data_IF_146178754223
#
_entry.id   IF_146178754223
#
_cell.length_a   1.000
_cell.length_b   1.000
_cell.length_c   1.000
_cell.angle_alpha   90.00
_cell.angle_beta   90.00
_cell.angle_gamma   90.00
#
_symmetry.space_group_name_H-M   'P 1'
#
loop_
_entity.id
_entity.type
_entity.pdbx_description
1 polymer ?
#
# COMPACT_ATOMS: atom_id res chain seq x y z
N UNK A 1 -18.57 20.68 12.55
CA UNK A 1 -16.93 20.56 12.57
C UNK A 1 -16.24 21.74 12.19
N UNK A 2 -14.99 22.17 12.76
CA UNK A 2 -14.26 22.71 12.10
C UNK A 2 -13.32 22.47 11.69
N UNK A 3 -12.76 22.56 9.90
CA UNK A 3 -11.83 21.80 9.33
C UNK A 3 -10.59 21.42 9.84
N UNK A 4 -9.87 21.68 10.78
CA UNK A 4 -8.77 21.27 11.52
C UNK A 4 -9.59 20.12 12.17
N UNK A 5 -10.32 20.19 13.05
CA UNK A 5 -11.34 19.04 13.73
C UNK A 5 -11.15 17.47 13.12
N UNK A 6 -11.69 17.86 11.57
CA UNK A 6 -11.87 17.19 11.17
C UNK A 6 -10.84 16.49 9.96
N UNK A 7 -9.70 17.10 10.23
CA UNK A 7 -8.63 17.04 9.58
C UNK A 7 -7.53 15.93 10.73
N UNK A 8 -7.46 16.38 11.94
CA UNK A 8 -7.42 15.58 13.22
C UNK A 8 -7.78 14.24 13.07
N UNK A 9 -9.00 14.15 13.16
CA UNK A 9 -9.84 12.78 13.13
C UNK A 9 -9.61 11.95 12.25
N UNK A 10 -9.76 12.74 10.27
CA UNK A 10 -9.09 11.74 9.21
C UNK A 10 -7.65 11.29 10.03
N UNK A 11 -6.86 11.52 9.83
CA UNK A 11 -5.21 11.42 10.08
C UNK A 11 -5.04 9.87 11.60
N UNK A 12 -6.20 10.07 12.22
CA UNK A 12 -6.33 9.22 13.40
C UNK A 12 -7.30 8.25 13.27
N UNK A 13 -8.19 8.17 12.59
CA UNK A 13 -9.17 7.10 11.98
C UNK A 13 -8.03 6.27 10.89
N UNK A 14 -7.93 7.04 10.21
CA UNK A 14 -6.68 6.30 8.85
C UNK A 14 -5.31 5.57 9.12
N UNK A 15 -5.14 6.04 10.09
CA UNK A 15 -4.20 5.03 11.23
C UNK A 15 -4.53 4.35 11.52
N UNK A 16 -5.65 3.80 12.33
CA UNK A 16 -6.49 3.27 12.85
C UNK A 16 -6.88 1.69 11.97
N UNK A 17 -7.38 2.07 11.16
CA UNK A 17 -7.94 1.46 9.65
C UNK A 17 -6.27 0.94 8.94
N UNK A 18 -5.76 1.33 8.88
CA UNK A 18 -4.45 0.57 7.99
C UNK A 18 -3.84 -0.36 8.99
N UNK A 19 -4.13 -0.09 10.16
CA UNK A 19 -3.50 -1.51 11.30
C UNK A 19 -4.16 -2.49 10.77
N UNK A 20 -5.64 -2.66 10.42
CA UNK A 20 -6.47 -3.47 10.64
C UNK A 20 -5.73 -4.30 9.44
N UNK A 21 -5.44 -3.31 7.86
CA UNK A 21 -4.83 -3.64 6.86
C UNK A 21 -3.77 -4.11 6.59
N UNK A 22 -2.52 -4.17 8.00
CA UNK A 22 -1.73 -4.53 8.05
C UNK A 22 -0.59 -3.63 7.99
N UNK A 23 -1.05 -2.12 7.71
CA UNK A 23 0.27 -1.33 7.57
C UNK A 23 0.31 -0.12 8.89
N UNK A 24 1.75 -0.11 8.52
CA UNK A 24 2.24 0.81 10.28
C UNK A 24 1.39 1.33 10.53
N UNK A 25 0.34 1.83 11.56
CA UNK A 25 -0.40 3.12 12.18
C UNK A 25 0.43 4.59 11.75
N UNK A 26 1.69 4.73 12.38
CA UNK A 26 2.17 5.40 11.68
C UNK A 26 2.89 6.19 10.77
N UNK A 27 3.21 5.39 9.49
CA UNK A 27 3.20 5.64 8.75
C UNK A 27 2.10 5.61 7.57
N UNK A 28 0.56 5.20 8.28
CA UNK A 28 -0.34 5.68 7.14
C UNK A 28 -1.17 7.37 8.37
N UNK A 29 -0.42 7.48 9.34
CA UNK A 29 -0.54 8.98 9.82
C UNK A 29 0.07 9.68 9.16
N UNK A 30 1.36 9.40 8.98
CA UNK A 30 2.39 10.34 8.29
C UNK A 30 2.10 10.97 6.61
N UNK A 31 1.45 9.44 6.13
CA UNK A 31 0.52 10.15 4.50
C UNK A 31 -0.71 11.16 4.72
N UNK A 32 -0.98 10.55 5.87
CA UNK A 32 -2.72 10.94 5.59
C UNK A 32 -2.49 12.66 5.75
N UNK A 33 -1.33 13.26 6.91
CA UNK A 33 -1.35 14.46 6.95
C UNK A 33 -0.86 14.94 6.17
N UNK A 34 0.32 14.17 4.81
CA UNK A 34 0.76 15.08 3.49
C UNK A 34 -0.39 14.94 3.31
N UNK A 35 -1.18 14.14 2.80
CA UNK A 35 -2.02 14.04 1.57
C UNK A 35 -3.66 15.60 2.39
N UNK A 36 -3.54 15.65 3.68
CA UNK A 36 -5.04 16.51 3.54
C UNK A 36 -3.72 18.31 4.19
N UNK A 37 -2.71 18.19 3.67
CA UNK A 37 -1.38 19.41 3.72
C UNK A 37 -1.56 20.26 2.87
N UNK A 38 -2.08 21.41 2.59
CA UNK A 38 -2.22 22.43 1.20
C UNK A 38 -0.23 22.57 1.13
N UNK A 39 0.35 22.30 1.80
CA UNK A 39 1.58 22.69 1.50
C UNK A 39 2.45 21.94 1.55
N UNK A 40 3.63 21.65 0.88
CA UNK A 40 4.31 20.53 1.34
C UNK A 40 5.72 20.36 3.04
N UNK A 41 5.44 19.45 3.97
CA UNK A 41 5.48 19.56 4.99
C UNK A 41 7.03 19.45 5.34
N UNK A 42 8.18 19.84 6.07
CA UNK A 42 9.35 19.30 6.63
C UNK A 42 9.27 18.37 7.51
N UNK A 43 10.22 17.70 8.13
CA UNK A 43 10.41 16.19 9.20
C UNK A 43 9.79 16.69 10.28
N UNK A 44 10.34 18.96 10.58
CA UNK A 44 9.82 19.05 12.11
C UNK A 44 8.37 19.06 12.30
N UNK A 45 8.13 19.74 11.18
CA UNK A 45 6.23 19.78 11.15
C UNK A 45 5.44 18.90 11.59
N UNK A 46 6.56 17.33 10.33
CA UNK A 46 5.79 16.38 11.21
C UNK A 46 5.53 15.84 12.38
N UNK A 47 7.00 16.17 12.90
CA UNK A 47 7.17 15.51 13.87
C UNK A 47 6.26 16.54 14.69
N UNK A 48 6.35 17.72 14.86
CA UNK A 48 5.43 18.48 16.08
C UNK A 48 4.21 18.25 15.80
N UNK A 49 3.69 18.13 14.86
CA UNK A 49 2.09 17.95 14.40
C UNK A 49 1.97 16.10 15.05
N UNK A 50 1.98 15.27 14.60
CA UNK A 50 1.88 13.52 14.97
C UNK A 50 2.77 13.16 15.98
N UNK A 51 3.13 14.17 17.15
CA UNK A 51 3.87 14.47 18.30
C UNK A 51 4.47 12.87 18.21
N UNK A 52 5.45 12.40 16.85
CA UNK A 52 6.26 11.56 16.98
C UNK A 52 8.01 12.20 16.86
N UNK A 53 8.77 10.72 16.88
CA UNK A 53 10.31 10.86 17.38
C UNK A 53 10.91 11.44 15.83
N UNK A 54 11.60 12.07 15.60
CA UNK A 54 12.17 12.60 13.88
C UNK A 54 12.57 11.07 12.99
N UNK A 55 13.07 10.12 14.12
CA UNK A 55 13.45 8.72 13.52
C UNK A 55 12.58 8.24 12.88
N UNK A 56 11.23 8.27 14.04
CA UNK A 56 9.82 8.07 13.43
C UNK A 56 9.23 8.60 12.22
N UNK A 57 9.45 9.83 11.98
CA UNK A 57 9.28 10.51 10.79
C UNK A 57 10.18 10.18 9.68
N UNK A 58 11.40 10.29 9.82
CA UNK A 58 12.18 9.23 8.59
C UNK A 58 12.26 8.15 8.07
N UNK A 59 11.99 7.53 9.27
CA UNK A 59 11.79 5.99 9.04
C UNK A 59 10.44 6.25 7.54
N UNK A 60 9.47 6.46 8.35
CA UNK A 60 8.08 6.41 7.57
C UNK A 60 8.29 7.06 6.28
N UNK A 61 8.50 8.17 6.27
CA UNK A 61 8.61 8.96 4.89
C UNK A 61 9.24 8.27 3.98
N UNK A 62 10.51 8.01 4.36
CA UNK A 62 11.43 6.93 3.44
C UNK A 62 10.62 5.76 2.98
N UNK A 63 9.51 4.98 3.60
CA UNK A 63 8.83 4.06 2.79
C UNK A 63 7.85 4.54 2.28
N UNK A 64 6.98 5.67 2.72
CA UNK A 64 5.77 6.34 1.74
C UNK A 64 6.51 6.43 0.38
N UNK A 65 8.04 7.03 0.05
CA UNK A 65 8.42 7.21 -0.87
C UNK A 65 9.04 6.35 -1.52
N UNK A 66 9.65 5.21 -1.10
CA UNK A 66 9.29 3.72 -1.33
C UNK A 66 8.42 3.40 -2.10
N UNK A 67 7.13 3.60 -1.88
CA UNK A 67 6.05 2.74 -2.24
C UNK A 67 5.43 4.07 -3.40
N UNK A 68 6.10 5.76 -3.74
CA UNK A 68 6.23 6.63 -4.55
C UNK A 68 4.76 7.14 -4.56
N UNK A 69 4.27 7.14 -3.21
CA UNK A 69 3.00 7.86 -3.20
C UNK A 69 3.43 9.19 -1.91
N UNK A 70 4.76 9.46 -1.66
CA UNK A 70 5.21 11.02 -0.98
C UNK A 70 6.67 10.96 -2.25
N UNK A 71 6.69 12.55 -1.93
CA UNK A 71 8.22 12.59 -3.03
C UNK A 71 8.30 13.81 -2.27
N UNK A 72 9.84 13.97 -2.41
CA UNK A 72 10.56 15.52 -1.90
C UNK A 72 10.15 16.62 -2.72
N UNK A 73 9.94 17.86 -2.13
CA UNK A 73 9.68 19.09 -2.14
C UNK A 73 10.66 19.90 -2.22
N UNK A 74 11.48 20.90 -3.21
CA UNK A 74 12.36 21.60 -3.03
C UNK A 74 11.44 22.86 -2.61
N UNK A 75 12.02 24.11 -1.56
CA UNK A 75 11.60 24.87 -1.06
C UNK A 75 12.35 25.58 -1.28
N UNK A 76 12.65 27.29 -1.95
CA UNK A 76 13.36 27.69 -2.18
C UNK A 76 14.21 28.79 -1.20
N UNK A 77 14.98 28.89 -1.15
CA UNK A 77 15.75 29.34 -0.02
C UNK A 77 15.62 28.30 1.61
N UNK A 78 15.19 27.13 1.43
CA UNK A 78 15.13 26.44 2.64
C UNK A 78 16.27 25.38 2.48
N UNK A 79 16.96 25.31 3.50
CA UNK A 79 18.24 24.10 3.46
C UNK A 79 17.23 22.60 3.98
N UNK A 80 16.06 22.40 4.14
CA UNK A 80 15.39 21.66 4.87
C UNK A 80 15.06 20.31 3.30
N UNK A 81 14.56 19.54 3.56
CA UNK A 81 13.62 18.48 3.08
C UNK A 81 12.32 18.93 3.61
N UNK A 82 11.55 19.05 2.12
CA UNK A 82 10.08 18.72 2.42
C UNK A 82 9.39 17.57 1.84
N UNK A 83 8.74 17.96 1.96
CA UNK A 83 7.47 16.14 1.85
C UNK A 83 6.17 16.71 0.97
N UNK A 84 5.72 16.16 0.33
CA UNK A 84 4.16 16.16 -0.50
C UNK A 84 4.04 14.60 -0.58
N UNK A 85 2.78 14.44 -0.43
CA UNK A 85 1.72 13.17 -0.73
C UNK A 85 1.50 13.56 -2.36
N UNK A 86 1.29 12.67 -3.22
CA UNK A 86 0.04 12.63 -4.49
C UNK A 86 -1.22 12.81 -4.15
N UNK A 87 -1.70 13.31 -4.70
CA UNK A 87 -3.52 13.99 -4.32
C UNK A 87 -4.11 12.86 -5.37
N UNK A 88 -3.72 12.19 -6.66
CA UNK A 88 -4.56 11.47 -6.84
C UNK A 88 -4.83 10.43 -6.29
N UNK A 89 -5.99 9.91 -6.04
CA UNK A 89 -6.51 9.00 -4.90
C UNK A 89 -6.33 7.98 -5.97
N UNK A 90 -6.72 7.95 -7.42
CA UNK A 90 -6.31 6.66 -8.14
C UNK A 90 -5.03 6.52 -8.36
N UNK A 91 -4.12 7.15 -8.49
CA UNK A 91 -2.92 7.04 -8.73
C UNK A 91 -1.99 6.20 -7.42
N UNK A 92 -2.54 6.89 -6.10
CA UNK A 92 -2.22 6.23 -4.99
C UNK A 92 -3.15 4.97 -4.33
N UNK A 93 -4.02 4.60 -5.08
CA UNK A 93 -5.15 3.03 -5.01
C UNK A 93 -3.68 2.28 -5.79
N UNK A 94 -3.30 2.49 -7.47
CA UNK A 94 -2.27 1.49 -7.97
C UNK A 94 -1.39 1.32 -7.39
N UNK A 95 -0.22 2.57 -6.47
CA UNK A 95 0.99 2.44 -6.09
C UNK A 95 0.92 1.55 -4.83
N UNK A 96 -0.35 1.77 -4.04
CA UNK A 96 -0.64 0.58 -2.88
C UNK A 96 -1.06 -0.44 -3.43
N UNK A 97 -1.67 -0.93 -4.30
CA UNK A 97 -1.96 -2.18 -4.58
C UNK A 97 -1.22 -2.81 -5.35
N UNK A 98 0.01 -2.18 -6.00
CA UNK A 98 1.56 -2.92 -6.65
C UNK A 98 2.46 -2.84 -5.40
N UNK A 99 2.35 -2.25 -4.66
CA UNK A 99 3.50 -2.62 -2.85
C UNK A 99 2.57 -3.90 -2.44
N UNK A 100 1.46 -3.61 -2.45
CA UNK A 100 0.72 -5.20 -1.38
C UNK A 100 1.02 -6.30 -2.38
N UNK A 101 1.26 -5.87 -3.33
CA UNK A 101 0.84 -7.53 -4.75
C UNK A 101 2.69 -8.23 -4.40
N UNK A 102 3.11 -6.98 -4.44
CA UNK A 102 4.88 -7.49 -4.46
C UNK A 102 5.15 -8.28 -2.84
N UNK A 103 4.53 -7.86 -1.88
CA UNK A 103 5.02 -8.17 -0.60
C UNK A 103 4.22 -9.44 0.03
N UNK A 104 3.11 -9.55 -0.39
CA UNK A 104 1.54 -10.30 -0.02
C UNK A 104 2.06 -11.63 -0.86
N UNK A 105 1.40 -11.40 -2.23
CA UNK A 105 1.26 -12.77 -2.99
C UNK A 105 3.06 -13.24 -3.50
N UNK A 106 3.66 -11.88 -3.90
CA UNK A 106 4.66 -13.15 -5.41
C UNK A 106 5.62 -13.65 -4.21
N UNK A 107 5.60 -13.26 -3.09
CA UNK A 107 6.48 -14.26 -1.90
C UNK A 107 5.61 -15.50 -1.94
N UNK A 108 4.47 -15.37 -1.99
CA UNK A 108 3.50 -16.99 -1.70
C UNK A 108 3.77 -17.70 -3.12
N UNK A 109 3.15 -17.10 -4.14
CA UNK A 109 3.95 -17.85 -5.34
C UNK A 109 5.01 -18.50 -5.49
N UNK A 110 6.11 -17.58 -5.08
CA UNK A 110 7.44 -18.27 -5.09
C UNK A 110 7.25 -19.24 -4.16
N UNK A 111 7.06 -19.46 -3.12
CA UNK A 111 7.22 -20.28 -1.93
C UNK A 111 5.99 -21.55 -2.63
N UNK A 112 4.96 -21.20 -3.54
CA UNK A 112 4.19 -22.43 -3.71
C UNK A 112 5.04 -22.98 -4.53
N UNK A 113 5.46 -22.52 -6.08
CA UNK A 113 6.38 -23.16 -7.13
C UNK A 113 7.51 -23.86 -6.34
N UNK A 114 8.53 -23.72 -5.85
CA UNK A 114 9.72 -24.18 -5.17
C UNK A 114 9.03 -25.18 -4.11
N UNK A 115 7.83 -25.59 -3.63
CA UNK A 115 7.43 -26.78 -2.89
C UNK A 115 6.92 -28.02 -3.72
N UNK A 116 6.37 -27.62 -5.01
CA UNK A 116 6.24 -28.55 -5.83
C UNK A 116 7.31 -28.84 -6.84
N UNK A 117 8.61 -28.26 -6.70
CA UNK A 117 9.93 -28.75 -7.04
C UNK A 117 10.10 -29.51 -6.42
N UNK A 118 10.77 -28.87 -5.21
CA UNK A 118 11.42 -30.07 -4.32
C UNK A 118 10.92 -30.96 -3.45
N UNK A 119 9.77 -31.01 -3.21
CA UNK A 119 9.34 -32.23 -2.59
C UNK A 119 9.63 -33.41 -2.95
N UNK A 120 10.02 -34.55 -2.01
CA UNK A 120 10.67 -36.24 -2.37
C UNK A 120 9.16 -36.77 -3.34
N UNK A 121 9.21 -37.23 -4.63
CA UNK A 121 8.13 -37.92 -5.13
C UNK A 121 7.80 -39.49 -4.90
N UNK A 122 8.83 -40.01 -3.85
CA UNK A 122 8.56 -41.12 -3.54
C UNK A 122 8.04 -41.13 -1.96
N UNK A 123 7.79 -40.14 -1.47
CA UNK A 123 7.45 -40.01 -0.51
C UNK A 123 5.51 -40.06 0.05
N UNK A 124 5.16 -40.97 0.58
CA UNK A 124 3.49 -40.90 1.45
C UNK A 124 2.50 -39.66 0.81
N UNK A 125 1.15 -39.66 0.45
CA UNK A 125 0.90 -38.21 0.28
C UNK A 125 1.52 -37.13 -0.03
N UNK A 126 2.45 -37.77 -1.15
CA UNK A 126 2.84 -36.73 -1.73
C UNK A 126 2.02 -35.93 -2.76
N UNK A 127 1.30 -36.86 -3.51
CA UNK A 127 0.12 -36.46 -4.39
C UNK A 127 -0.77 -35.45 -4.22
N UNK A 128 -1.32 -35.92 -3.12
CA UNK A 128 -2.13 -34.55 -2.09
C UNK A 128 -1.67 -33.38 -1.86
N UNK A 129 -0.02 -33.32 -1.54
CA UNK A 129 0.19 -32.44 -1.17
C UNK A 129 0.61 -31.55 -2.63
N UNK A 130 0.92 -32.16 -3.36
CA UNK A 130 1.12 -31.38 -4.71
C UNK A 130 -0.07 -30.98 -5.28
N UNK A 131 -1.17 -31.33 -5.61
CA UNK A 131 -2.47 -31.10 -5.73
C UNK A 131 -3.23 -29.91 -4.95
N UNK A 132 -3.03 -29.83 -3.73
CA UNK A 132 -3.19 -28.65 -2.59
C UNK A 132 -2.43 -27.49 -3.22
N UNK A 133 -0.40 -27.35 -3.15
CA UNK A 133 0.30 -26.49 -2.96
C UNK A 133 -0.15 -25.82 -4.30
N UNK A 134 -0.67 -26.97 -5.86
CA UNK A 134 -1.25 -26.33 -7.46
C UNK A 134 -2.23 -25.61 -7.57
N UNK A 135 -3.73 -25.93 -6.54
CA UNK A 135 -4.80 -25.14 -6.41
C UNK A 135 -5.25 -24.34 -5.27
N UNK A 136 -3.98 -23.96 -4.68
CA UNK A 136 -3.32 -22.68 -3.66
C UNK A 136 -2.79 -21.99 -5.12
N UNK A 137 -1.88 -22.20 -6.01
CA UNK A 137 -1.01 -21.64 -6.86
C UNK A 137 -2.24 -21.60 -7.62
N UNK A 138 -3.30 -21.63 -8.49
CA UNK A 138 -3.98 -21.32 -9.22
C UNK A 138 -5.06 -19.91 -8.94
N UNK A 139 -5.10 -20.40 -7.52
CA UNK A 139 -5.91 -19.04 -6.93
C UNK A 139 -5.10 -18.05 -6.64
N UNK A 140 -3.72 -18.02 -6.15
CA UNK A 140 -3.14 -16.60 -6.23
C UNK A 140 -2.58 -16.55 -7.52
N UNK A 141 -2.54 -16.88 -8.23
CA UNK A 141 -2.23 -16.50 -9.84
C UNK A 141 -3.35 -15.68 -10.70
N UNK A 142 -4.66 -16.10 -10.00
CA UNK A 142 -6.01 -15.61 -10.55
C UNK A 142 -6.23 -14.48 -9.65
N UNK A 143 -5.74 -14.11 -8.30
CA UNK A 143 -5.72 -12.65 -7.86
C UNK A 143 -4.61 -12.42 -8.30
N UNK A 144 -3.78 -12.50 -8.56
CA UNK A 144 -1.97 -11.84 -9.09
C UNK A 144 -2.90 -11.54 -10.30
N UNK A 145 -3.37 -12.20 -11.51
CA UNK A 145 -3.88 -11.15 -12.89
C UNK A 145 -5.36 -10.52 -12.14
N UNK A 146 -6.11 -10.13 -12.07
CA UNK A 146 -6.94 -9.07 -11.33
C UNK A 146 -6.33 -8.20 -10.44
N UNK A 147 -5.10 -8.28 -9.51
CA UNK A 147 -4.56 -6.83 -9.39
C UNK A 147 -3.64 -6.21 -10.09
N UNK A 148 -2.74 -7.30 -11.41
CA UNK A 148 -3.01 -6.67 -12.59
C UNK A 148 -3.91 -6.00 -13.18
N UNK A 149 -4.65 -6.29 -13.76
CA UNK A 149 -5.77 -5.50 -14.27
C UNK A 149 -5.91 -4.27 -13.78
N UNK A 150 -5.84 -4.44 -12.46
CA UNK A 150 -6.65 -3.17 -11.45
C UNK A 150 -5.40 -1.83 -11.72
N UNK A 151 -4.16 -2.29 -11.54
CA UNK A 151 -2.67 -1.48 -11.58
C UNK A 151 -2.86 -1.04 -13.26
N UNK A 152 -3.30 -1.41 -14.15
CA UNK A 152 -3.10 -1.02 -15.32
C UNK A 152 -3.90 -0.20 -16.08
N UNK A 153 -5.35 -0.61 -15.35
CA UNK A 153 -6.75 -0.03 -15.54
C UNK A 153 -6.37 1.38 -15.68
N UNK A 154 -7.36 2.52 -16.21
CA UNK A 154 -7.72 3.98 -15.92
C UNK A 154 -8.93 3.85 -14.86
N UNK A 155 -8.77 5.05 -14.30
CA UNK A 155 -9.96 5.27 -13.94
C UNK A 155 -11.93 4.87 -14.15
N UNK A 156 -11.74 4.98 -15.41
CA UNK A 156 -13.07 5.09 -16.29
C UNK A 156 -13.58 3.55 -16.60
N UNK A 157 -12.76 2.77 -16.81
CA UNK A 157 -12.68 1.29 -17.40
C UNK A 157 -13.12 0.89 -16.14
N UNK A 158 -12.32 0.84 -14.77
CA UNK A 158 -12.74 0.20 -13.56
C UNK A 158 -14.23 0.64 -12.91
N UNK A 159 -14.60 1.84 -13.01
CA UNK A 159 -15.86 2.30 -12.25
C UNK A 159 -16.79 1.64 -13.53
N UNK A 160 -17.04 1.67 -14.99
CA UNK A 160 -17.72 0.69 -15.82
C UNK A 160 -17.87 -0.24 -15.71
N UNK A 161 -16.88 -0.85 -15.13
CA UNK A 161 -16.96 -2.31 -15.22
C UNK A 161 -18.07 -2.89 -13.67
N UNK A 162 -17.17 -2.34 -13.32
CA UNK A 162 -17.73 -2.46 -11.88
C UNK A 162 -19.46 -2.07 -11.61
N UNK A 163 -19.54 -1.08 -12.33
CA UNK A 163 -21.10 -0.63 -12.54
C UNK A 163 -21.84 -1.91 -13.21
N UNK A 164 -21.18 -2.07 -13.86
CA UNK A 164 -21.84 -3.60 -15.25
C UNK A 164 -22.00 -4.80 -14.07
N UNK A 165 -20.95 -5.09 -13.12
CA UNK A 165 -21.22 -6.57 -12.63
C UNK A 165 -22.21 -6.36 -11.14
N UNK A 166 -22.54 -5.24 -10.44
CA UNK A 166 -23.53 -4.67 -10.05
C UNK A 166 -24.83 -4.45 -10.01
N UNK A 167 -25.00 -4.31 -11.60
CA UNK A 167 -26.46 -4.77 -12.20
C UNK A 167 -26.91 -5.96 -12.49
N UNK A 168 -26.12 -6.74 -12.32
CA UNK A 168 -26.34 -8.42 -12.47
C UNK A 168 -26.81 -9.41 -11.29
#
# INVERSE_FOLDING_TARGET
MKLEDAKIKYIHTWGSLATSWGINKTMAQVHALLLVSTVALSADEIMETLKISRGNVNMNVRALIDWGIVRKEFVAGERKEFFVADKDIWELFKQVTKERKKREIEPVLKVLDELQKDVNENEEGVEEFKKLMSDLSSVTNTVNGILDRAIKADEHWLLSNFTKMIKK
#
